data_IF_719837811299
#
_entry.id   IF_719837811299
#
_cell.length_a   1.000
_cell.length_b   1.000
_cell.length_c   1.000
_cell.angle_alpha   90.00
_cell.angle_beta   90.00
_cell.angle_gamma   90.00
#
_symmetry.space_group_name_H-M   'P 1'
#
loop_
_entity.id
_entity.type
_entity.pdbx_description
1 polymer ?
#
# COMPACT_ATOMS: atom_id res chain seq x y z
N UNK A 1 6.59 -0.92 -2.67
CA UNK A 1 5.67 -0.49 -3.28
C UNK A 1 4.67 -1.22 -3.19
N UNK A 2 3.44 -0.74 -2.13
CA UNK A 2 2.84 -2.16 -1.87
C UNK A 2 1.68 -2.32 -2.59
N UNK A 3 1.73 -3.80 -3.65
CA UNK A 3 0.50 -4.23 -4.34
C UNK A 3 -0.15 -4.99 -3.14
N UNK A 4 -1.23 -4.22 -3.04
CA UNK A 4 -2.44 -5.50 -2.69
C UNK A 4 -3.24 -6.40 -3.52
N UNK A 5 -3.02 -7.43 -3.33
CA UNK A 5 -3.85 -8.36 -4.45
C UNK A 5 -4.87 -8.66 -4.09
N UNK A 6 -5.64 -7.45 -4.43
CA UNK A 6 -7.20 -7.23 -4.05
C UNK A 6 -7.65 -7.49 -5.13
N UNK A 7 -9.37 -7.87 -4.61
CA UNK A 7 -10.12 -8.29 -5.36
C UNK A 7 -10.93 -6.62 -5.91
N UNK A 8 -11.13 -6.07 -7.07
CA UNK A 8 -11.59 -4.61 -6.98
C UNK A 8 -12.54 -4.77 -7.09
N UNK A 9 -13.62 -3.89 -5.80
CA UNK A 9 -15.42 -3.54 -5.91
C UNK A 9 -15.22 -2.25 -6.65
N UNK A 10 -16.01 -2.42 -7.86
CA UNK A 10 -16.42 -1.39 -8.81
C UNK A 10 -17.53 -0.33 -8.13
N UNK A 11 -17.64 -0.50 -6.44
CA UNK A 11 -18.48 0.06 -5.85
C UNK A 11 -17.95 0.73 -4.68
N UNK A 12 -16.83 0.71 -4.17
CA UNK A 12 -15.85 0.68 -3.19
C UNK A 12 -15.71 2.42 -3.35
N UNK A 13 -15.76 3.04 -2.60
CA UNK A 13 -15.24 4.76 -2.73
C UNK A 13 -14.04 5.17 -2.54
N UNK A 14 -13.25 3.92 -2.18
CA UNK A 14 -11.67 4.01 -2.32
C UNK A 14 -11.19 3.75 -4.14
N UNK A 15 -11.23 5.17 -4.21
CA UNK A 15 -9.89 5.20 -5.83
C UNK A 15 -8.90 4.12 -5.34
N UNK A 16 -8.61 3.73 -6.60
CA UNK A 16 -7.96 2.35 -6.98
C UNK A 16 -6.91 2.75 -8.24
N UNK A 17 -5.74 2.35 -8.45
CA UNK A 17 -4.85 2.74 -9.76
C UNK A 17 -3.89 1.59 -10.13
N UNK A 18 -4.24 0.85 -10.76
CA UNK A 18 -3.44 -0.53 -11.56
C UNK A 18 -2.15 -0.21 -11.53
N UNK A 19 -1.06 -0.90 -10.78
CA UNK A 19 0.27 -0.77 -11.80
C UNK A 19 0.34 -2.30 -11.82
N UNK A 20 1.38 -2.32 -13.02
CA UNK A 20 1.90 -3.19 -13.93
C UNK A 20 3.09 -3.90 -13.41
N UNK A 21 3.59 -4.90 -12.85
CA UNK A 21 5.19 -4.48 -12.55
C UNK A 21 5.70 -6.14 -13.17
N UNK A 22 6.84 -5.90 -13.73
CA UNK A 22 7.39 -6.78 -14.90
C UNK A 22 8.64 -7.40 -14.61
N UNK A 23 8.79 -8.28 -13.98
CA UNK A 23 10.25 -9.31 -13.73
C UNK A 23 10.94 -9.25 -15.22
N UNK A 24 11.93 -9.24 -15.41
CA UNK A 24 12.95 -8.68 -16.89
C UNK A 24 14.16 -9.21 -16.80
N UNK A 25 15.10 -9.50 -17.63
CA UNK A 25 16.54 -9.45 -17.37
C UNK A 25 17.12 -8.30 -18.77
N UNK A 26 16.23 -7.49 -19.11
CA UNK A 26 16.30 -6.65 -20.32
C UNK A 26 16.77 -4.90 -19.58
N UNK A 27 18.13 -5.25 -19.70
CA UNK A 27 19.16 -4.16 -19.20
C UNK A 27 18.85 -2.72 -20.15
N UNK A 28 18.33 -2.77 -21.22
CA UNK A 28 18.03 -1.72 -21.98
C UNK A 28 16.96 -0.73 -21.20
N UNK A 29 16.67 -1.19 -20.23
CA UNK A 29 16.11 -0.18 -19.38
C UNK A 29 16.43 0.73 -18.39
N UNK A 30 17.54 0.04 -17.90
CA UNK A 30 18.60 1.72 -17.05
C UNK A 30 19.35 1.99 -17.59
N UNK A 31 20.12 2.80 -17.36
CA UNK A 31 20.84 3.73 -18.10
C UNK A 31 21.76 3.40 -18.53
N UNK A 32 22.25 4.10 -19.99
CA UNK A 32 23.30 2.98 -21.08
C UNK A 32 24.29 3.90 -20.29
N UNK A 33 25.06 4.54 -19.77
CA UNK A 33 25.93 4.48 -18.90
C UNK A 33 25.81 3.52 -17.49
N UNK A 34 26.50 2.60 -17.58
CA UNK A 34 26.76 1.58 -16.20
C UNK A 34 27.05 1.98 -14.81
N UNK A 35 27.98 3.46 -14.88
CA UNK A 35 27.99 3.81 -13.65
C UNK A 35 26.91 4.71 -13.16
N UNK A 36 26.00 4.77 -13.88
CA UNK A 36 24.60 5.31 -13.26
C UNK A 36 23.75 4.76 -13.07
N UNK A 37 23.89 3.10 -12.98
CA UNK A 37 23.01 2.10 -12.53
C UNK A 37 22.89 2.50 -10.83
N UNK A 38 21.81 3.00 -10.47
CA UNK A 38 21.15 3.08 -9.06
C UNK A 38 20.18 1.31 -8.77
N UNK A 39 19.89 1.05 -7.51
CA UNK A 39 18.73 0.39 -6.88
C UNK A 39 17.26 0.50 -7.42
N UNK A 40 16.91 2.02 -8.00
CA UNK A 40 15.73 2.39 -8.26
C UNK A 40 16.17 3.17 -9.51
N UNK A 41 15.86 3.16 -11.20
CA UNK A 41 16.34 4.69 -11.99
C UNK A 41 14.71 4.47 -12.79
N UNK A 42 14.44 6.04 -12.26
CA UNK A 42 13.21 6.23 -12.71
C UNK A 42 13.99 6.60 -13.99
N UNK A 43 12.51 6.59 -15.17
CA UNK A 43 13.05 7.28 -16.52
C UNK A 43 11.06 8.02 -16.53
N UNK A 44 11.64 9.32 -17.05
CA UNK A 44 10.44 9.81 -17.44
C UNK A 44 10.88 10.56 -19.19
N UNK A 45 9.78 9.75 -19.82
CA UNK A 45 9.91 10.23 -21.04
C UNK A 45 8.95 11.78 -21.13
N UNK A 46 9.50 13.05 -21.18
CA UNK A 46 9.32 14.19 -21.00
C UNK A 46 8.25 14.97 -22.74
N UNK A 47 8.43 13.66 -23.31
CA UNK A 47 7.90 14.38 -24.64
C UNK A 47 5.99 13.44 -24.58
N UNK A 48 6.14 12.43 -23.79
CA UNK A 48 4.66 11.65 -22.88
C UNK A 48 3.75 12.41 -22.08
N UNK A 49 2.77 12.83 -22.77
CA UNK A 49 1.88 13.99 -21.80
C UNK A 49 1.85 12.70 -20.43
N UNK A 50 2.01 13.46 -19.07
CA UNK A 50 1.41 12.82 -17.92
C UNK A 50 0.90 11.41 -17.75
N UNK A 51 1.82 10.85 -18.34
CA UNK A 51 2.52 9.11 -18.01
C UNK A 51 2.33 8.84 -16.48
N UNK A 52 1.63 7.59 -16.61
CA UNK A 52 2.89 7.36 -15.16
C UNK A 52 4.14 6.72 -15.45
N UNK A 53 4.26 7.12 -14.08
CA UNK A 53 5.74 6.95 -13.98
C UNK A 53 6.45 5.21 -13.86
N UNK A 54 7.24 5.53 -14.62
CA UNK A 54 8.05 3.99 -15.08
C UNK A 54 9.54 3.93 -14.58
N UNK A 55 9.15 3.19 -13.46
CA UNK A 55 10.60 2.79 -12.45
C UNK A 55 11.36 1.52 -12.56
N UNK A 56 12.46 1.26 -12.84
CA UNK A 56 13.22 0.40 -12.83
C UNK A 56 13.64 -0.10 -11.96
N UNK A 57 13.83 -1.30 -10.96
CA UNK A 57 14.79 -1.54 -9.68
C UNK A 57 15.66 -2.62 -10.11
N UNK A 58 16.78 -2.36 -10.70
CA UNK A 58 17.88 -3.64 -10.07
C UNK A 58 17.79 -4.67 -8.98
N UNK A 59 17.28 -5.53 -8.83
CA UNK A 59 16.93 -6.39 -7.93
C UNK A 59 18.70 -7.00 -7.22
N UNK A 60 19.60 -6.96 -8.22
CA UNK A 60 20.91 -7.69 -7.38
C UNK A 60 21.66 -6.59 -6.90
N UNK A 61 21.26 -5.16 -6.78
CA UNK A 61 21.67 -4.24 -5.84
C UNK A 61 20.62 -4.01 -4.49
N UNK A 62 19.29 -4.59 -5.16
CA UNK A 62 18.27 -3.97 -3.69
C UNK A 62 18.31 -5.10 -3.03
N UNK A 63 18.82 -6.49 -3.10
CA UNK A 63 18.68 -7.87 -2.30
C UNK A 63 19.54 -8.63 -2.37
N UNK A 64 19.95 -9.56 -1.59
CA UNK A 64 20.93 -10.07 -1.38
C UNK A 64 20.78 -11.19 -2.23
N UNK A 65 20.99 -11.65 -3.51
CA UNK A 65 20.21 -12.53 -4.17
C UNK A 65 21.18 -13.04 -4.85
N UNK A 66 22.76 -12.98 -4.31
CA UNK A 66 23.74 -14.00 -4.85
C UNK A 66 24.43 -13.74 -6.38
N UNK A 67 24.94 -15.09 -7.06
CA UNK A 67 25.48 -14.96 -8.51
C UNK A 67 24.74 -15.28 -9.06
N UNK A 68 23.72 -14.13 -9.56
CA UNK A 68 22.33 -14.20 -10.39
C UNK A 68 22.74 -13.20 -12.01
N UNK A 69 22.29 -13.36 -12.76
CA UNK A 69 22.10 -12.40 -13.94
C UNK A 69 21.71 -11.37 -13.53
N UNK A 70 21.97 -10.16 -14.14
CA UNK A 70 21.09 -8.95 -14.57
C UNK A 70 19.77 -8.57 -14.05
N UNK A 71 18.57 -8.75 -13.14
CA UNK A 71 17.56 -8.72 -12.74
C UNK A 71 16.82 -7.29 -12.55
N UNK A 72 15.55 -7.35 -13.16
CA UNK A 72 15.24 -6.13 -13.19
C UNK A 72 13.78 -6.49 -12.83
N UNK A 73 12.90 -5.35 -11.96
CA UNK A 73 11.43 -5.04 -12.13
C UNK A 73 11.41 -4.18 -12.31
N UNK A 74 10.45 -3.79 -13.51
CA UNK A 74 10.05 -2.63 -14.29
C UNK A 74 8.23 -2.76 -13.79
N UNK A 75 8.46 -1.39 -13.37
CA UNK A 75 6.58 -1.05 -12.61
C UNK A 75 6.38 0.46 -13.83
N UNK A 76 5.04 -0.29 -14.48
CA UNK A 76 4.18 0.39 -15.43
C UNK A 76 5.55 0.86 -16.50
N UNK A 77 5.87 -0.30 -16.83
CA UNK A 77 6.77 0.02 -18.14
C UNK A 77 6.45 0.95 -19.77
N UNK A 78 7.03 2.33 -20.21
CA UNK A 78 6.85 3.03 -21.02
C UNK A 78 7.06 2.42 -22.55
N UNK A 79 7.50 1.14 -22.23
CA UNK A 79 8.01 0.47 -23.73
C UNK A 79 8.02 -1.11 -23.04
N UNK A 80 7.53 -2.16 -24.08
CA UNK A 80 7.77 -3.36 -23.50
C UNK A 80 9.06 -4.41 -23.19
N UNK A 81 9.78 -4.91 -22.29
CA UNK A 81 10.88 -5.66 -22.49
C UNK A 81 10.83 -6.40 -23.59
N UNK A 82 11.92 -6.88 -23.75
CA UNK A 82 12.25 -8.20 -24.78
C UNK A 82 11.35 -9.69 -24.36
N UNK A 83 10.67 -9.81 -24.99
CA UNK A 83 9.67 -10.58 -24.86
C UNK A 83 10.40 -12.10 -24.31
N UNK A 84 11.76 -12.71 -24.88
CA UNK A 84 12.68 -13.52 -24.64
C UNK A 84 13.37 -13.12 -23.02
N UNK A 85 12.82 -11.98 -22.42
CA UNK A 85 13.38 -11.80 -21.20
C UNK A 85 12.89 -11.31 -20.37
N UNK A 86 11.23 -11.68 -20.62
CA UNK A 86 10.18 -11.55 -19.28
C UNK A 86 10.31 -12.84 -18.48
N UNK A 87 10.37 -13.02 -17.36
CA UNK A 87 10.37 -13.84 -16.32
C UNK A 87 8.75 -14.04 -16.08
N UNK A 88 8.35 -12.89 -15.75
CA UNK A 88 7.10 -13.12 -14.70
C UNK A 88 6.32 -11.41 -14.97
N UNK A 89 5.21 -11.80 -14.88
CA UNK A 89 4.70 -10.32 -14.85
C UNK A 89 3.72 -10.16 -14.09
N UNK A 90 3.01 -9.22 -12.90
CA UNK A 90 1.91 -9.24 -12.46
C UNK A 90 1.32 -7.87 -12.44
N UNK A 91 0.15 -7.67 -11.90
CA UNK A 91 -1.00 -6.90 -11.43
C UNK A 91 -1.07 -6.49 -10.46
N UNK A 92 -1.17 -5.02 -9.72
CA UNK A 92 -1.33 -4.73 -8.64
C UNK A 92 -1.93 -3.61 -8.65
N UNK A 93 -3.31 -3.43 -7.31
CA UNK A 93 -4.27 -2.38 -6.87
C UNK A 93 -3.54 -1.42 -5.68
N UNK A 94 -3.59 0.00 -6.13
CA UNK A 94 -2.66 0.88 -5.14
C UNK A 94 -4.13 1.65 -4.59
N UNK A 95 -4.70 1.89 -3.80
CA UNK A 95 -5.26 2.80 -3.12
C UNK A 95 -4.52 4.00 -3.37
N UNK A 96 -5.57 4.95 -4.11
CA UNK A 96 -4.84 6.19 -4.52
C UNK A 96 -5.54 7.56 -2.67
N UNK A 97 -4.38 8.14 -2.66
CA UNK A 97 -4.83 8.61 -1.02
C UNK A 97 -4.84 10.09 -1.55
N UNK A 98 -6.57 10.32 -1.70
CA UNK A 98 -6.67 11.79 -1.86
C UNK A 98 -7.92 11.98 -1.06
N UNK A 99 -8.04 13.22 -1.04
CA UNK A 99 -9.03 14.49 0.18
C UNK A 99 -10.37 13.18 0.40
N UNK A 100 -10.84 12.44 -0.35
CA UNK A 100 -12.24 11.15 -0.06
C UNK A 100 -11.45 10.64 0.85
N UNK A 101 -10.29 9.91 0.35
CA UNK A 101 -9.24 8.61 1.58
C UNK A 101 -9.68 8.59 2.85
N UNK A 102 -9.01 10.65 2.69
CA UNK A 102 -8.97 10.64 3.96
C UNK A 102 -10.31 11.18 4.71
N UNK A 103 -11.03 11.23 4.36
CA UNK A 103 -12.23 11.49 5.47
C UNK A 103 -12.75 10.48 5.57
N UNK A 104 -12.94 9.26 4.63
CA UNK A 104 -13.15 7.78 4.56
C UNK A 104 -12.30 7.29 6.08
N UNK A 105 -10.98 7.64 6.38
CA UNK A 105 -9.95 7.21 7.16
C UNK A 105 -10.78 7.73 8.56
N UNK A 106 -11.22 8.99 8.51
CA UNK A 106 -11.59 9.26 10.20
C UNK A 106 -13.06 8.74 10.39
N UNK A 107 -13.37 8.16 9.93
CA UNK A 107 -14.83 7.34 9.87
C UNK A 107 -14.93 5.83 9.82
N UNK A 108 -13.47 5.37 9.20
CA UNK A 108 -13.52 3.80 9.57
C UNK A 108 -13.33 3.52 10.49
N UNK A 109 -13.13 3.81 11.82
CA UNK A 109 -12.35 3.31 13.35
C UNK A 109 -13.94 3.13 13.91
N UNK A 110 -14.95 3.95 13.45
CA UNK A 110 -16.35 4.26 13.92
C UNK A 110 -16.81 2.78 14.20
N UNK A 111 -16.69 2.11 12.73
CA UNK A 111 -17.16 0.66 12.43
C UNK A 111 -16.77 -0.57 13.31
N UNK A 112 -16.21 -0.11 14.30
CA UNK A 112 -15.26 -1.53 14.69
C UNK A 112 -16.60 -1.92 15.87
N UNK A 113 -16.44 -3.24 15.82
CA UNK A 113 -17.23 -3.89 16.98
C UNK A 113 -18.56 -3.97 16.52
N UNK A 114 -19.29 -3.01 15.54
CA UNK A 114 -20.82 -2.88 15.11
C UNK A 114 -20.93 -4.77 14.39
N UNK A 115 -22.22 -4.82 14.81
CA UNK A 115 -22.37 -6.24 13.79
C UNK A 115 -21.09 -7.46 14.15
N UNK A 116 -20.95 -7.23 15.33
CA UNK A 116 -19.25 -8.29 15.81
C UNK A 116 -18.20 -8.04 14.58
N UNK A 117 -18.05 -7.46 14.27
CA UNK A 117 -17.67 -6.82 13.06
C UNK A 117 -16.67 -6.09 13.02
N UNK A 118 -15.14 -6.30 13.07
CA UNK A 118 -13.99 -5.57 12.98
C UNK A 118 -13.05 -5.45 11.80
N UNK A 119 -12.14 -4.38 11.73
CA UNK A 119 -11.73 -3.94 9.86
C UNK A 119 -10.28 -3.62 10.50
N UNK A 120 -9.08 -4.05 9.89
CA UNK A 120 -7.66 -3.90 9.94
C UNK A 120 -7.52 -3.74 8.87
N UNK A 121 -6.09 -2.76 8.40
CA UNK A 121 -5.34 -2.80 7.08
C UNK A 121 -4.39 -1.96 6.74
N UNK A 122 -3.83 -1.51 6.16
CA UNK A 122 -2.87 -0.51 5.53
C UNK A 122 -3.82 0.70 5.42
N UNK A 123 -5.03 0.29 5.07
CA UNK A 123 -6.10 1.78 4.49
C UNK A 123 -6.28 2.56 5.72
N UNK A 124 -6.41 2.37 7.12
CA UNK A 124 -6.26 2.83 8.47
C UNK A 124 -5.10 4.24 8.28
N UNK A 125 -4.26 3.69 7.53
CA UNK A 125 -3.02 4.63 7.78
C UNK A 125 -2.96 5.38 5.83
N UNK A 126 -1.71 5.20 5.87
CA UNK A 126 -1.12 5.67 4.65
C UNK A 126 -0.88 5.10 3.75
N UNK A 127 -1.12 3.59 3.72
CA UNK A 127 -0.87 2.38 3.02
C UNK A 127 0.17 1.56 3.11
N UNK A 128 0.61 1.53 4.07
CA UNK A 128 2.04 1.04 4.45
C UNK A 128 1.79 0.11 5.18
N UNK A 129 2.73 -1.12 5.33
CA UNK A 129 2.89 -2.55 6.07
C UNK A 129 2.87 -1.89 7.34
N UNK A 130 3.36 -0.97 8.33
CA UNK A 130 3.28 -0.42 9.85
C UNK A 130 2.12 0.16 9.54
N UNK A 131 1.28 0.61 8.54
CA UNK A 131 -0.39 0.85 9.15
C UNK A 131 -0.78 -0.25 9.02
N UNK A 132 -1.18 -0.90 8.03
CA UNK A 132 -2.15 -2.36 8.68
C UNK A 132 -1.15 -3.22 9.80
N UNK A 133 -0.19 -3.08 10.04
CA UNK A 133 0.56 -3.56 11.49
C UNK A 133 0.06 -3.14 12.51
N UNK A 134 -0.26 -1.48 12.97
CA UNK A 134 -0.57 -0.87 13.83
C UNK A 134 -2.35 -1.02 14.24
N UNK A 135 -2.88 -0.92 12.93
CA UNK A 135 -4.25 -1.09 12.82
C UNK A 135 -4.52 -2.39 13.37
N UNK A 136 -4.48 -3.73 12.98
CA UNK A 136 -4.43 -5.29 13.08
C UNK A 136 -4.34 -5.37 14.99
N UNK A 137 -2.62 -5.14 15.44
CA UNK A 137 -2.65 -5.00 16.58
C UNK A 137 -4.14 -3.89 17.67
N UNK A 138 -4.19 -3.20 16.71
CA UNK A 138 -5.36 -2.10 17.81
C UNK A 138 -6.57 -2.81 17.59
N UNK A 139 -6.74 -3.72 16.75
CA UNK A 139 -8.42 -4.12 16.61
C UNK A 139 -8.05 -5.46 17.03
N UNK A 140 -7.06 -5.83 17.20
CA UNK A 140 -6.89 -7.16 18.47
C UNK A 140 -7.00 -6.96 20.11
N UNK A 141 -6.78 -5.57 20.16
CA UNK A 141 -6.43 -5.22 21.84
C UNK A 141 -7.34 -4.44 22.28
N UNK A 142 -8.50 -4.34 21.44
CA UNK A 142 -9.67 -3.81 21.40
C UNK A 142 -10.85 -4.81 21.96
N UNK A 143 -10.77 -5.87 20.49
CA UNK A 143 -11.25 -7.15 20.59
C UNK A 143 -11.34 -8.02 21.54
N UNK A 144 -10.09 -8.41 22.06
CA UNK A 144 -9.48 -9.11 22.86
C UNK A 144 -9.65 -8.63 24.43
N UNK A 145 -9.51 -7.25 24.39
CA UNK A 145 -9.54 -6.32 25.89
C UNK A 145 -7.82 -6.71 26.25
N UNK A 146 -7.25 -7.13 25.45
CA UNK A 146 -5.70 -7.08 26.37
C UNK A 146 -4.97 -6.09 25.39
N UNK A 147 -3.54 -6.31 26.08
CA UNK A 147 -2.66 -4.98 25.41
C UNK A 147 -1.52 -6.02 25.18
N UNK A 148 -0.99 -5.40 23.61
CA UNK A 148 0.46 -6.48 23.52
C UNK A 148 1.53 -6.28 24.78
N UNK A 149 2.62 -7.52 24.04
CA UNK A 149 2.98 -7.88 25.64
C UNK A 149 4.27 -7.14 25.36
N UNK A 150 4.35 -5.99 24.62
CA UNK A 150 6.03 -5.32 24.53
C UNK A 150 5.01 -3.83 24.69
N UNK A 151 6.07 -2.94 25.13
CA UNK A 151 5.98 -1.50 24.76
C UNK A 151 6.96 -0.51 23.92
N UNK A 152 5.78 0.09 23.07
CA UNK A 152 6.73 0.87 21.80
C UNK A 152 5.83 2.25 22.36
N UNK A 153 6.86 3.40 22.18
CA UNK A 153 6.62 4.87 21.94
C UNK A 153 5.36 5.11 20.65
N UNK A 154 4.21 5.55 21.03
CA UNK A 154 3.09 6.00 20.15
C UNK A 154 2.74 4.94 19.31
N UNK A 155 2.77 3.39 19.89
CA UNK A 155 2.39 2.65 19.39
C UNK A 155 0.81 2.27 18.33
N UNK A 156 0.53 3.58 17.86
CA UNK A 156 -1.30 3.31 17.04
C UNK A 156 -0.54 5.01 15.88
N UNK A 157 0.38 5.63 16.31
CA UNK A 157 0.70 6.71 15.81
C UNK A 157 0.07 7.05 14.27
N UNK A 158 0.25 5.85 13.21
CA UNK A 158 0.01 5.80 12.04
C UNK A 158 -1.48 5.80 11.35
N UNK A 159 -2.20 5.29 12.67
CA UNK A 159 -3.81 4.99 12.38
C UNK A 159 -4.15 6.48 13.20
N UNK A 160 -5.64 6.45 13.12
CA UNK A 160 -6.84 7.28 13.67
C UNK A 160 -7.63 5.91 14.25
N UNK A 161 -7.26 6.33 16.06
CA UNK A 161 -8.16 5.38 17.02
C UNK A 161 -9.14 6.34 17.76
N UNK A 162 -10.20 5.96 17.34
CA UNK A 162 -11.31 6.57 18.19
C UNK A 162 -11.78 6.06 19.77
N UNK A 163 -12.02 6.53 20.86
CA UNK A 163 -12.05 6.19 21.50
C UNK A 163 -13.27 5.50 21.52
N UNK A 164 -13.72 3.91 21.42
CA UNK A 164 -15.10 3.36 21.25
C UNK A 164 -16.12 3.86 22.32
N UNK A 165 -15.78 3.75 23.36
CA UNK A 165 -16.62 4.03 24.75
C UNK A 165 -16.93 5.52 24.68
N UNK A 166 -16.86 6.38 24.24
CA UNK A 166 -17.33 7.95 24.22
C UNK A 166 -18.48 7.77 22.91
N UNK A 167 -18.06 7.29 21.93
CA UNK A 167 -18.94 7.20 20.37
C UNK A 167 -20.18 6.88 20.65
N UNK A 168 -19.95 5.41 21.62
CA UNK A 168 -21.39 4.42 22.14
C UNK A 168 -22.29 5.53 22.95
N UNK A 169 -21.44 6.48 24.00
CA UNK A 169 -22.58 7.10 24.95
C UNK A 169 -22.96 8.37 23.79
N UNK A 170 -22.39 8.92 22.88
CA UNK A 170 -23.10 10.03 22.26
C UNK A 170 -23.68 9.35 21.20
N UNK A 171 -24.01 8.27 21.04
CA UNK A 171 -25.19 7.52 20.12
C UNK A 171 -26.39 7.17 20.84
N UNK A 172 -26.23 6.42 21.95
CA UNK A 172 -27.09 6.50 22.63
C UNK A 172 -28.09 7.65 23.28
N UNK A 173 -26.99 8.72 23.34
CA UNK A 173 -27.84 9.82 24.16
C UNK A 173 -28.42 10.37 22.49
N UNK A 174 -27.74 10.74 21.40
CA UNK A 174 -28.57 10.54 20.32
C UNK A 174 -30.02 10.08 20.02
N UNK A 175 -30.09 9.20 20.13
CA UNK A 175 -31.05 7.99 20.24
C UNK A 175 -32.31 8.29 21.35
N UNK A 176 -31.64 8.59 22.29
CA UNK A 176 -32.55 8.96 23.41
C UNK A 176 -33.11 10.32 23.69
N UNK A 177 -32.98 11.02 22.22
CA UNK A 177 -33.38 12.17 22.40
C UNK A 177 -34.26 12.30 20.96
N UNK A 178 -34.08 11.72 20.37
CA UNK A 178 -34.91 11.50 19.20
C UNK A 178 -36.51 11.01 19.63
#
# INVERSE_FOLDING_TARGET
MYAIRSYYDPRSPLAIRKNRAVLHTDSSFMPRRRAAWSSWNYVADTHIEAGQPSITYWMNRLQPLGEIPDTFVTLNPVREPDQGKIIAEETYHHPVFDAGTERMRQELWALQGLRNSWFCGAYFGSGFHEDGLQAGLAVAEDLGGVTRPWKVADDSSRIIRLNLKTIATDTELMEATA
#
